data_IF_549613327703
#
_entry.id   IF_549613327703
#
_cell.length_a   1.000
_cell.length_b   1.000
_cell.length_c   1.000
_cell.angle_alpha   90.00
_cell.angle_beta   90.00
_cell.angle_gamma   90.00
#
_symmetry.space_group_name_H-M   'P 1'
#
loop_
_entity.id
_entity.type
_entity.pdbx_description
1 polymer ?
#
# COMPACT_ATOMS: atom_id res chain seq x y z
N UNK A 1 26.87 4.36 -2.98
CA UNK A 1 25.55 3.57 -3.79
C UNK A 1 25.06 4.04 -2.46
N UNK A 2 23.67 4.20 -2.50
CA UNK A 2 22.55 4.45 -1.62
C UNK A 2 21.99 3.05 -1.56
N UNK A 3 22.25 2.36 -0.81
CA UNK A 3 21.72 0.87 -0.72
C UNK A 3 19.78 1.03 -0.38
N UNK A 4 19.40 2.03 -0.88
CA UNK A 4 18.11 1.81 -1.36
C UNK A 4 17.44 0.77 -2.12
N UNK A 5 16.39 0.11 -1.08
CA UNK A 5 15.65 -0.78 -1.89
C UNK A 5 13.81 -0.46 -2.58
N UNK A 6 14.28 1.10 -3.23
CA UNK A 6 13.28 1.55 -3.99
C UNK A 6 13.54 1.01 -5.42
N UNK A 7 12.53 0.78 -6.42
CA UNK A 7 12.89 0.57 -7.71
C UNK A 7 14.20 2.00 -8.71
N UNK A 8 14.39 2.31 -9.20
CA UNK A 8 15.30 3.27 -10.27
C UNK A 8 14.61 3.30 -11.40
N UNK A 9 13.79 2.31 -11.95
CA UNK A 9 13.49 2.36 -13.13
C UNK A 9 11.72 2.30 -13.11
N UNK A 10 11.52 3.66 -12.76
CA UNK A 10 10.08 3.47 -12.25
C UNK A 10 9.48 4.33 -14.16
N UNK A 11 8.32 3.52 -14.71
CA UNK A 11 8.22 4.57 -15.84
C UNK A 11 6.41 4.96 -16.06
N UNK A 12 5.96 4.51 -15.29
CA UNK A 12 4.01 4.98 -14.78
C UNK A 12 4.29 5.12 -12.93
N UNK A 13 2.84 6.03 -13.16
CA UNK A 13 2.96 5.97 -11.78
C UNK A 13 2.51 4.25 -10.92
N UNK A 14 1.61 3.82 -11.46
CA UNK A 14 1.63 2.48 -10.88
C UNK A 14 1.29 1.63 -12.02
N UNK A 15 2.32 0.28 -11.53
CA UNK A 15 2.31 -0.70 -12.55
C UNK A 15 0.80 -1.23 -13.01
N UNK A 16 0.06 -1.41 -12.08
CA UNK A 16 -1.46 -2.31 -12.02
C UNK A 16 -2.62 -1.85 -11.57
N UNK A 17 -3.43 -1.44 -10.82
CA UNK A 17 -4.31 -1.40 -10.37
C UNK A 17 -5.51 -2.24 -10.07
N UNK A 18 -5.99 -2.90 -9.15
CA UNK A 18 -7.04 -4.11 -9.23
C UNK A 18 -8.13 -3.85 -8.29
N UNK A 19 -9.06 -4.08 -8.59
CA UNK A 19 -10.48 -4.48 -7.89
C UNK A 19 -11.02 -5.97 -7.38
N UNK A 20 -10.49 -6.38 -6.27
CA UNK A 20 -10.83 -7.91 -5.69
C UNK A 20 -11.73 -7.58 -4.78
N UNK A 21 -12.51 -8.89 -5.40
CA UNK A 21 -13.66 -9.50 -4.09
C UNK A 21 -14.39 -10.44 -3.97
N UNK A 22 -14.92 -11.07 -3.75
CA UNK A 22 -15.49 -12.47 -3.47
C UNK A 22 -16.41 -12.57 -4.23
N UNK A 23 -15.83 -14.11 -5.21
CA UNK A 23 -16.64 -14.71 -6.49
C UNK A 23 -16.93 -15.98 -5.85
N UNK A 24 -17.75 -15.86 -4.50
CA UNK A 24 -18.31 -17.03 -4.25
C UNK A 24 -17.07 -17.10 -2.61
N UNK A 25 -16.69 -18.69 -2.96
CA UNK A 25 -15.75 -19.19 -1.37
C UNK A 25 -14.06 -18.53 -1.95
N UNK A 26 -13.83 -18.22 -3.32
CA UNK A 26 -12.66 -17.79 -4.16
C UNK A 26 -12.38 -16.02 -3.65
N UNK A 27 -11.30 -15.57 -3.49
CA UNK A 27 -11.22 -14.04 -3.91
C UNK A 27 -10.62 -13.75 -5.21
N UNK A 28 -11.49 -13.19 -6.01
CA UNK A 28 -11.61 -13.02 -7.88
C UNK A 28 -11.19 -11.58 -7.71
N UNK A 29 -9.86 -11.46 -9.04
CA UNK A 29 -10.05 -9.81 -9.87
C UNK A 29 -11.12 -9.72 -10.18
N UNK A 30 -11.94 -8.74 -10.00
CA UNK A 30 -13.65 -8.16 -10.55
C UNK A 30 -13.08 -7.39 -12.09
N UNK A 31 -12.16 -6.39 -11.74
CA UNK A 31 -11.48 -5.09 -12.65
C UNK A 31 -10.39 -5.31 -12.23
N UNK A 32 -9.32 -4.97 -14.06
CA UNK A 32 -7.77 -4.50 -13.21
C UNK A 32 -7.88 -3.41 -14.77
N UNK A 33 -6.91 -2.62 -14.69
CA UNK A 33 -6.30 -1.84 -15.34
C UNK A 33 -4.51 -1.59 -15.43
N UNK A 34 -4.12 -2.09 -16.05
CA UNK A 34 -4.07 -2.12 -17.40
C UNK A 34 -4.75 -3.92 -17.86
N UNK A 35 -5.56 -3.28 -18.86
CA UNK A 35 -6.43 -5.15 -19.27
C UNK A 35 -5.20 -6.01 -19.80
N UNK A 36 -4.32 -5.68 -20.47
CA UNK A 36 -3.32 -6.52 -21.23
C UNK A 36 -2.58 -6.80 -19.91
N UNK A 37 -2.27 -6.47 -18.68
CA UNK A 37 -1.31 -6.81 -17.68
C UNK A 37 -1.28 -8.23 -17.42
N UNK A 38 -0.43 -9.28 -17.14
CA UNK A 38 -0.59 -10.25 -18.12
C UNK A 38 0.11 -11.24 -17.02
N UNK A 39 1.17 -10.27 -15.92
CA UNK A 39 1.75 -11.66 -14.91
C UNK A 39 0.71 -11.91 -13.98
N UNK A 40 0.51 -13.35 -14.19
CA UNK A 40 -0.39 -14.08 -13.21
C UNK A 40 0.57 -14.21 -11.64
N UNK A 41 1.77 -14.23 -11.81
CA UNK A 41 2.37 -14.18 -10.08
C UNK A 41 1.67 -12.73 -9.65
N UNK A 42 1.99 -11.96 -10.15
CA UNK A 42 1.56 -10.74 -9.51
C UNK A 42 0.62 -10.59 -9.48
N UNK A 43 -0.84 -11.13 -9.98
CA UNK A 43 -2.11 -11.10 -9.69
C UNK A 43 -2.34 -12.15 -8.51
N UNK A 44 -2.07 -13.30 -8.53
CA UNK A 44 -1.97 -14.22 -7.43
C UNK A 44 -1.36 -13.50 -5.98
N UNK A 45 -0.45 -12.91 -6.21
CA UNK A 45 0.03 -12.02 -5.30
C UNK A 45 -1.33 -11.18 -4.62
N UNK A 46 -1.65 -10.28 -5.63
CA UNK A 46 -2.74 -9.43 -5.20
C UNK A 46 -3.48 -10.04 -4.79
N UNK A 47 -4.59 -11.19 -5.16
CA UNK A 47 -5.41 -11.51 -4.24
C UNK A 47 -5.06 -11.80 -3.38
N UNK A 48 -4.04 -12.62 -2.86
CA UNK A 48 -3.80 -13.43 -1.63
C UNK A 48 -3.71 -12.02 -0.59
N UNK A 49 -3.00 -10.57 -0.90
CA UNK A 49 -2.31 -10.05 0.03
C UNK A 49 -3.24 -8.74 0.06
N UNK A 50 -4.44 -8.71 -0.47
CA UNK A 50 -5.59 -7.77 -0.67
C UNK A 50 -6.79 -8.13 0.20
N UNK A 51 -6.63 -10.01 0.77
CA UNK A 51 -7.54 -10.07 2.28
C UNK A 51 -6.87 -11.15 2.59
N UNK A 52 -5.89 -10.55 3.85
CA UNK A 52 -4.19 -11.63 4.21
C UNK A 52 -4.75 -12.34 5.17
N UNK A 53 -6.33 -12.06 6.02
CA UNK A 53 -7.07 -13.26 6.68
C UNK A 53 -8.09 -13.87 6.00
N UNK A 54 -7.87 -13.63 4.39
CA UNK A 54 -9.17 -14.45 4.17
C UNK A 54 -10.47 -13.91 4.14
N UNK A 55 -11.50 -14.43 3.48
CA UNK A 55 -13.02 -13.81 3.59
C UNK A 55 -13.65 -13.33 4.66
N UNK A 56 -13.56 -14.33 5.46
CA UNK A 56 -14.13 -14.70 7.10
C UNK A 56 -13.30 -13.60 7.73
N UNK A 57 -13.04 -12.10 7.79
CA UNK A 57 -12.74 -11.57 9.00
C UNK A 57 -13.66 -11.00 9.94
N UNK A 58 -13.55 -11.93 11.33
CA UNK A 58 -14.16 -11.30 12.75
C UNK A 58 -13.94 -10.19 12.83
N UNK A 59 -13.51 -8.86 12.39
CA UNK A 59 -13.86 -7.34 12.56
C UNK A 59 -14.98 -7.32 12.56
N UNK A 60 -15.87 -7.47 13.69
CA UNK A 60 -17.22 -6.45 13.91
C UNK A 60 -16.85 -5.44 13.49
N UNK A 61 -15.90 -4.38 13.15
CA UNK A 61 -16.09 -3.39 12.67
C UNK A 61 -16.28 -3.25 11.16
N UNK A 62 -17.22 -2.49 10.46
CA UNK A 62 -17.85 -2.03 9.05
C UNK A 62 -16.77 -0.95 8.13
N UNK A 63 -15.54 -0.69 9.53
CA UNK A 63 -14.68 0.42 9.25
C UNK A 63 -13.68 0.17 7.67
N UNK A 64 -13.73 0.92 6.71
CA UNK A 64 -12.64 1.07 5.93
C UNK A 64 -11.09 1.21 5.80
N UNK A 65 -10.35 0.34 6.02
CA UNK A 65 -9.24 0.11 6.02
C UNK A 65 -8.18 -0.24 4.95
N UNK A 66 -7.06 1.07 5.37
CA UNK A 66 -5.93 1.70 4.24
C UNK A 66 -4.93 0.64 4.85
N UNK A 67 -4.28 0.10 3.63
CA UNK A 67 -2.85 -0.18 4.40
C UNK A 67 -2.26 -0.63 3.37
N UNK A 68 -0.55 -0.84 3.64
CA UNK A 68 0.45 -1.41 2.55
C UNK A 68 1.12 -2.41 2.57
N UNK A 69 1.05 -3.30 1.79
CA UNK A 69 1.76 -4.85 1.61
C UNK A 69 3.28 -3.71 0.23
N UNK A 70 4.37 -5.17 0.90
CA UNK A 70 5.43 -5.10 -0.13
C UNK A 70 5.57 -6.04 -0.83
N UNK A 71 5.70 -6.01 -2.01
CA UNK A 71 6.63 -7.28 -2.84
C UNK A 71 8.04 -7.02 -3.03
N UNK A 72 8.54 -7.96 -2.73
CA UNK A 72 10.37 -8.39 -2.90
C UNK A 72 10.72 -8.37 -4.31
N UNK A 73 11.44 -8.42 -4.83
CA UNK A 73 11.75 -8.77 -6.31
C UNK A 73 12.98 -9.76 -5.89
N UNK A 74 13.90 -10.03 -6.75
CA UNK A 74 14.98 -10.79 -6.90
C UNK A 74 16.03 -9.85 -7.15
N UNK A 75 15.91 -8.72 -7.23
CA UNK A 75 17.16 -7.63 -6.90
C UNK A 75 16.99 -6.63 -5.48
N UNK A 76 16.19 -7.31 -4.44
CA UNK A 76 15.76 -7.23 -3.19
C UNK A 76 14.96 -5.85 -3.34
N UNK A 77 14.66 -4.79 -4.56
CA UNK A 77 13.74 -3.73 -4.83
C UNK A 77 12.25 -3.97 -4.75
N UNK A 78 11.32 -3.06 -3.52
CA UNK A 78 10.27 -2.59 -3.29
C UNK A 78 9.46 -2.28 -4.06
N UNK A 79 8.20 -3.09 -4.60
CA UNK A 79 6.93 -2.67 -5.45
C UNK A 79 6.06 -2.85 -3.70
N UNK A 80 5.37 -1.34 -4.00
CA UNK A 80 4.10 -1.43 -2.77
C UNK A 80 3.07 -1.50 -3.44
N UNK A 81 2.21 -2.46 -2.34
CA UNK A 81 0.65 -2.30 -2.93
C UNK A 81 -0.13 -1.80 -1.72
N UNK A 82 -0.42 -0.47 -2.18
CA UNK A 82 -1.72 0.13 -1.98
C UNK A 82 -2.89 -0.51 -1.78
N UNK A 83 -3.57 -0.52 -0.33
CA UNK A 83 -5.25 -1.33 -0.51
C UNK A 83 -6.11 -0.52 0.64
N UNK A 84 -7.65 -0.94 0.06
CA UNK A 84 -8.49 -0.26 0.51
C UNK A 84 -9.21 -1.54 0.42
N UNK A 85 -9.69 -1.51 1.91
CA UNK A 85 -10.50 -2.93 1.74
C UNK A 85 -11.50 -2.31 2.57
N UNK A 86 -12.64 -2.62 1.80
CA UNK A 86 -13.76 -2.34 2.34
C UNK A 86 -14.86 -3.60 3.12
N UNK A 87 -15.04 -3.79 4.56
CA UNK A 87 -15.40 -5.05 5.07
C UNK A 87 -17.00 -4.89 4.72
N UNK A 88 -17.63 -4.28 3.93
CA UNK A 88 -19.57 -4.37 4.23
C UNK A 88 -19.27 -5.20 2.54
N UNK A 89 -18.86 -4.60 2.01
CA UNK A 89 -18.83 -5.06 0.20
C UNK A 89 -18.06 -6.72 0.26
N UNK A 90 -17.06 -6.87 0.95
CA UNK A 90 -15.89 -7.63 0.47
C UNK A 90 -15.35 -7.52 -0.52
N UNK A 91 -14.90 -6.09 -0.40
CA UNK A 91 -14.23 -5.44 -1.77
C UNK A 91 -12.87 -5.00 -0.87
N UNK A 92 -11.78 -5.21 -2.04
CA UNK A 92 -10.59 -4.11 -1.95
C UNK A 92 -9.75 -3.64 -2.80
N UNK A 93 -9.58 -2.72 -3.18
CA UNK A 93 -9.28 -1.63 -4.10
C UNK A 93 -7.27 -1.56 -4.02
N UNK A 94 -6.66 -2.35 -4.84
CA UNK A 94 -5.53 -2.59 -4.44
C UNK A 94 -4.22 -1.61 -5.99
N UNK A 95 -3.56 -0.97 -5.35
CA UNK A 95 -2.65 -0.48 -6.97
C UNK A 95 -1.45 -0.86 -6.66
N UNK A 96 -0.55 -1.73 -6.90
CA UNK A 96 1.19 -1.63 -7.59
C UNK A 96 1.74 -0.37 -7.66
N UNK A 97 2.72 -0.27 -6.86
CA UNK A 97 3.65 1.05 -8.01
C UNK A 97 4.94 0.91 -7.19
N UNK A 98 6.05 1.06 -8.15
CA UNK A 98 7.68 1.02 -7.48
C UNK A 98 7.55 2.67 -6.58
N UNK A 99 7.04 3.36 -6.23
CA UNK A 99 6.99 4.85 -5.48
C UNK A 99 6.17 4.53 -4.33
N UNK A 100 7.09 5.15 -2.98
CA UNK A 100 6.93 4.91 -2.17
C UNK A 100 5.84 6.14 -1.53
N UNK A 101 4.82 6.46 -2.16
CA UNK A 101 3.84 7.93 -1.98
C UNK A 101 2.43 6.94 -1.48
N UNK A 102 2.72 6.99 -0.46
CA UNK A 102 1.72 6.78 0.50
C UNK A 102 0.62 7.94 1.18
N UNK A 103 0.37 8.94 0.85
CA UNK A 103 0.08 9.81 0.84
C UNK A 103 -1.24 9.97 -0.23
N UNK A 104 -0.40 10.23 -1.61
CA UNK A 104 -0.81 10.24 -2.81
C UNK A 104 -1.80 8.91 -2.87
N UNK A 105 -1.21 7.76 -3.03
CA UNK A 105 -2.36 6.55 -3.33
C UNK A 105 -2.85 6.37 -2.46
N UNK A 106 -2.91 6.62 -0.73
CA UNK A 106 -4.38 6.22 0.08
C UNK A 106 -5.50 7.73 0.04
N UNK A 107 -5.32 8.58 -0.55
CA UNK A 107 -6.24 9.73 -1.35
C UNK A 107 -6.93 8.97 -2.40
N UNK A 108 -6.00 8.85 -3.49
CA UNK A 108 -6.35 8.03 -4.80
C UNK A 108 -7.37 7.14 -4.62
N UNK A 109 -6.82 6.38 -3.56
CA UNK A 109 -7.60 4.72 -3.40
C UNK A 109 -9.17 5.31 -3.06
N UNK A 110 -8.85 6.18 -2.30
CA UNK A 110 -10.44 6.97 -1.56
C UNK A 110 -11.00 7.55 -2.98
N UNK A 111 -10.63 8.35 -3.65
CA UNK A 111 -11.08 9.29 -4.56
C UNK A 111 -11.83 7.62 -6.09
N UNK A 112 -10.75 6.72 -6.38
CA UNK A 112 -11.17 5.37 -6.97
C UNK A 112 -12.61 5.20 -6.53
N UNK A 113 -12.77 4.84 -5.54
CA UNK A 113 -13.87 4.24 -4.38
C UNK A 113 -14.92 5.46 -4.63
N UNK A 114 -14.72 6.45 -4.15
CA UNK A 114 -15.40 7.10 -4.65
C UNK A 114 -16.16 7.40 -5.79
N UNK A 115 -15.69 6.96 -6.92
CA UNK A 115 -15.97 7.12 -8.20
C UNK A 115 -16.75 5.94 -8.63
N UNK A 116 -16.05 4.84 -8.16
CA UNK A 116 -16.70 3.49 -8.43
C UNK A 116 -18.48 3.25 -7.54
N UNK A 117 -18.32 4.09 -6.60
CA UNK A 117 -20.00 4.17 -5.66
C UNK A 117 -20.94 5.26 -6.69
N UNK A 118 -20.36 6.52 -6.90
CA UNK A 118 -21.37 7.38 -7.98
C UNK A 118 -20.83 7.58 -9.31
N UNK A 119 -20.13 7.29 -9.80
CA UNK A 119 -19.84 7.47 -11.55
C UNK A 119 -20.28 6.35 -12.21
N UNK A 120 -19.87 6.35 -13.09
CA UNK A 120 -19.65 5.48 -14.21
C UNK A 120 -18.69 4.63 -14.19
N UNK A 121 -18.72 3.42 -14.75
CA UNK A 121 -17.79 2.70 -15.51
C UNK A 121 -16.71 3.48 -16.36
N UNK A 122 -17.02 4.34 -17.15
CA UNK A 122 -16.49 4.80 -18.44
C UNK A 122 -15.33 6.19 -17.21
N UNK A 123 -16.43 6.65 -16.38
CA UNK A 123 -15.53 7.68 -15.40
C UNK A 123 -14.35 6.88 -14.81
N UNK A 124 -14.48 5.80 -14.12
CA UNK A 124 -13.46 5.27 -13.44
C UNK A 124 -12.33 4.36 -14.62
N UNK A 125 -12.15 4.03 -15.76
CA UNK A 125 -11.54 3.79 -16.92
C UNK A 125 -10.70 4.94 -17.28
N UNK A 126 -11.59 6.13 -17.35
CA UNK A 126 -11.00 7.25 -17.77
C UNK A 126 -10.02 7.93 -17.06
N UNK A 127 -10.29 7.56 -15.32
CA UNK A 127 -9.31 8.22 -14.20
C UNK A 127 -8.04 7.47 -13.73
N UNK A 128 -8.36 6.06 -14.45
CA UNK A 128 -7.20 5.14 -14.49
C UNK A 128 -5.75 4.87 -15.50
N UNK A 129 -6.75 5.50 -16.58
CA UNK A 129 -6.58 5.64 -18.05
C UNK A 129 -5.39 6.89 -17.80
N UNK A 130 -6.14 8.17 -17.51
CA UNK A 130 -4.97 9.50 -16.88
C UNK A 130 -4.03 9.26 -15.91
N UNK A 131 -4.39 8.70 -15.19
CA UNK A 131 -3.44 8.20 -14.09
C UNK A 131 -1.86 7.63 -14.41
N UNK A 132 -2.32 6.73 -15.47
CA UNK A 132 -1.34 5.64 -16.30
C UNK A 132 -0.72 5.97 -16.73
N UNK A 133 -0.68 7.05 -17.60
CA UNK A 133 -0.38 7.95 -18.71
C UNK A 133 0.32 9.14 -18.26
N UNK A 134 -0.38 9.78 -16.66
CA UNK A 134 0.38 11.16 -16.67
C UNK A 134 2.00 10.29 -16.61
N UNK A 135 2.77 12.05 -16.83
CA UNK A 135 4.19 11.85 -16.53
C UNK A 135 4.88 12.02 -14.74
N UNK A 136 5.33 11.34 -14.24
CA UNK A 136 5.79 11.16 -12.79
C UNK A 136 6.24 12.77 -12.34
N UNK A 137 5.69 13.66 -11.73
CA UNK A 137 6.07 14.59 -11.64
C UNK A 137 7.17 14.27 -10.69
N UNK A 138 8.22 15.52 -10.11
CA UNK A 138 9.06 15.90 -9.43
C UNK A 138 8.65 15.68 -8.32
N UNK A 139 9.56 15.80 -6.72
CA UNK A 139 9.20 16.03 -5.60
C UNK A 139 8.58 17.32 -5.61
N UNK A 140 7.60 17.54 -4.39
CA UNK A 140 7.01 19.14 -4.41
C UNK A 140 6.48 19.68 -5.79
N UNK A 141 6.18 18.88 -6.65
CA UNK A 141 5.26 19.48 -7.72
C UNK A 141 3.89 18.97 -7.80
N UNK A 142 2.54 19.30 -8.09
CA UNK A 142 1.65 19.01 -8.15
C UNK A 142 1.41 17.58 -9.27
N UNK A 143 0.43 16.64 -9.09
CA UNK A 143 -0.13 15.16 -9.67
C UNK A 143 -1.58 15.85 -9.68
N UNK A 144 -2.35 16.23 -11.05
CA UNK A 144 -3.28 16.68 -11.30
C UNK A 144 -3.87 15.58 -12.71
N UNK A 145 -5.41 15.16 -12.54
CA UNK A 145 -6.04 14.52 -13.59
C UNK A 145 -6.55 15.62 -14.34
N UNK A 146 -6.35 15.87 -15.73
CA UNK A 146 -7.02 16.74 -16.39
C UNK A 146 -7.72 16.36 -17.24
N UNK A 147 -7.49 14.87 -17.69
CA UNK A 147 -8.68 14.98 -18.97
C UNK A 147 -9.75 14.08 -18.05
N UNK A 148 -10.26 14.27 -16.77
CA UNK A 148 -11.65 13.74 -15.79
C UNK A 148 -12.43 14.57 -16.09
N UNK A 149 -13.85 14.14 -15.89
CA UNK A 149 -14.67 15.26 -15.83
C UNK A 149 -15.09 15.62 -14.60
N UNK A 150 -15.52 16.87 -15.07
CA UNK A 150 -15.33 18.38 -13.43
C UNK A 150 -15.49 17.78 -12.40
N UNK A 151 -16.06 16.51 -12.26
CA UNK A 151 -16.56 15.68 -10.95
C UNK A 151 -15.58 15.37 -10.33
N UNK A 152 -14.69 14.36 -11.02
CA UNK A 152 -14.29 13.71 -10.67
C UNK A 152 -12.30 14.00 -11.02
N UNK A 153 -11.75 15.43 -10.55
CA UNK A 153 -10.96 15.99 -10.17
C UNK A 153 -9.75 15.34 -8.97
N UNK A 154 -8.56 14.96 -9.60
CA UNK A 154 -7.89 14.82 -8.31
C UNK A 154 -6.40 15.87 -8.45
N UNK A 155 -5.81 16.18 -7.39
CA UNK A 155 -4.78 16.77 -7.39
C UNK A 155 -4.10 16.60 -5.82
N UNK A 156 -3.18 16.26 -5.96
CA UNK A 156 -1.67 16.08 -4.99
C UNK A 156 -0.42 16.45 -5.05
N UNK A 157 -0.38 17.20 -4.03
CA UNK A 157 1.34 17.18 -4.10
C UNK A 157 2.50 16.26 -3.62
N UNK A 158 3.63 15.72 -4.03
CA UNK A 158 4.57 14.99 -4.10
C UNK A 158 5.38 15.26 -3.13
N UNK A 159 4.80 14.77 -1.67
CA UNK A 159 5.81 14.54 -0.92
C UNK A 159 7.14 14.45 -0.55
N UNK A 160 7.97 14.49 -0.36
CA UNK A 160 9.66 14.04 0.04
C UNK A 160 9.56 12.78 1.04
N UNK A 161 10.16 11.64 0.19
CA UNK A 161 10.06 10.88 1.27
C UNK A 161 11.33 10.35 2.20
N UNK A 162 12.56 11.49 1.88
CA UNK A 162 13.79 11.61 2.45
C UNK A 162 13.39 12.63 3.20
N UNK A 163 12.33 13.50 3.93
CA UNK A 163 12.89 14.33 4.88
C UNK A 163 12.11 13.87 6.02
N UNK A 164 12.82 13.58 6.90
CA UNK A 164 11.92 13.47 8.47
C UNK A 164 11.03 13.53 8.55
N UNK A 165 10.20 12.76 8.60
CA UNK A 165 8.81 12.72 8.63
C UNK A 165 8.39 13.97 10.25
N UNK A 166 7.29 14.91 10.35
CA UNK A 166 6.73 15.02 11.57
C UNK A 166 5.87 14.11 11.72
N UNK A 167 5.83 14.46 13.48
CA UNK A 167 4.62 13.20 13.47
C UNK A 167 3.25 13.46 13.04
N UNK A 168 2.80 14.26 12.41
CA UNK A 168 1.32 15.48 12.10
C UNK A 168 1.51 15.33 11.01
N UNK A 169 2.35 14.98 9.68
CA UNK A 169 2.29 14.79 8.33
C UNK A 169 2.43 12.96 8.05
N UNK A 170 2.91 11.97 9.13
CA UNK A 170 3.37 10.80 8.63
C UNK A 170 2.89 10.10 9.51
N UNK A 171 1.68 9.92 9.00
CA UNK A 171 0.52 9.27 9.81
C UNK A 171 1.04 7.53 10.27
N UNK A 172 2.17 7.12 9.22
CA UNK A 172 2.68 5.32 9.87
C UNK A 172 3.03 5.77 11.34
N UNK A 173 3.89 6.97 11.57
CA UNK A 173 4.49 7.77 12.58
C UNK A 173 3.64 7.84 14.26
N UNK A 174 2.61 8.49 13.34
CA UNK A 174 1.56 8.77 14.49
C UNK A 174 0.90 7.37 14.79
N UNK A 175 0.99 6.25 14.29
CA UNK A 175 0.03 5.13 14.19
C UNK A 175 0.69 4.41 15.24
N UNK A 176 2.24 4.49 14.56
CA UNK A 176 3.00 3.60 15.87
C UNK A 176 3.33 4.32 17.34
N UNK A 177 3.21 5.72 17.25
CA UNK A 177 3.11 6.09 18.72
C UNK A 177 2.78 5.95 18.83
N UNK A 178 0.87 6.09 18.65
CA UNK A 178 -0.15 5.93 19.52
C UNK A 178 -0.22 4.20 19.88
N UNK A 179 0.15 3.35 19.35
CA UNK A 179 0.05 1.94 19.39
C UNK A 179 1.10 1.38 20.55
N UNK A 180 2.37 1.79 20.81
CA UNK A 180 3.17 1.23 21.36
C UNK A 180 3.59 1.90 22.88
N UNK A 181 3.95 1.62 23.53
CA UNK A 181 4.67 2.20 24.82
C UNK A 181 5.94 2.66 24.65
N UNK A 182 6.47 3.81 25.40
CA UNK A 182 7.86 4.13 25.36
C UNK A 182 9.13 2.69 25.32
N UNK A 183 8.95 2.03 26.57
CA UNK A 183 9.46 0.93 26.89
C UNK A 183 9.39 0.04 25.29
N UNK A 184 8.60 -0.08 24.59
CA UNK A 184 8.27 -1.33 23.69
C UNK A 184 8.92 -0.43 22.20
N UNK A 185 8.97 1.02 22.19
CA UNK A 185 9.57 1.39 20.93
C UNK A 185 11.11 1.21 21.24
N UNK A 186 11.84 1.46 22.63
CA UNK A 186 13.13 1.22 22.67
C UNK A 186 13.53 0.20 22.49
N UNK A 187 12.76 -0.93 23.10
CA UNK A 187 13.15 -2.85 23.18
C UNK A 187 13.43 -2.98 21.07
N UNK A 188 12.18 -2.47 20.95
CA UNK A 188 11.88 -2.59 18.75
C UNK A 188 12.90 -2.30 18.87
N UNK A 189 13.47 -0.78 18.40
CA UNK A 189 14.46 -0.17 18.19
C UNK A 189 15.84 -0.92 18.32
N UNK A 190 16.23 -1.25 19.74
CA UNK A 190 17.37 -2.04 19.90
C UNK A 190 17.50 -3.41 19.36
N UNK A 191 16.13 -4.18 18.92
CA UNK A 191 16.27 -5.14 18.34
C UNK A 191 16.16 -5.15 16.73
N UNK A 192 15.71 -3.89 16.13
CA UNK A 192 16.36 -3.75 14.45
C UNK A 192 17.60 -3.74 14.35
N UNK A 193 18.40 -2.81 15.82
CA UNK A 193 20.14 -2.80 15.36
C UNK A 193 20.90 -3.99 15.55
N UNK A 194 20.18 -5.16 16.01
CA UNK A 194 20.82 -6.02 15.96
C UNK A 194 20.78 -7.09 14.87
N UNK A 195 19.73 -6.24 14.22
CA UNK A 195 18.98 -7.55 12.85
C UNK A 195 17.87 -8.68 13.66
N UNK A 196 17.58 -8.91 14.60
CA UNK A 196 16.32 -10.19 15.46
C UNK A 196 15.19 -10.17 14.48
N UNK A 197 15.39 -11.17 14.07
CA UNK A 197 13.65 -11.46 13.94
C UNK A 197 12.50 -11.23 14.93
N UNK A 198 12.21 -9.41 13.73
CA UNK A 198 10.88 -9.24 15.03
C UNK A 198 9.55 -9.60 13.96
N UNK A 199 8.17 -9.92 14.85
CA UNK A 199 7.07 -10.06 14.16
C UNK A 199 6.24 -9.02 15.09
N UNK A 200 5.25 -8.50 14.37
CA UNK A 200 3.95 -7.45 14.48
C UNK A 200 2.79 -8.09 14.92
N UNK A 201 1.94 -7.66 15.16
CA UNK A 201 0.37 -8.68 15.59
C UNK A 201 -0.40 -7.49 16.00
N UNK A 202 -1.71 -7.31 15.12
CA UNK A 202 -2.64 -6.18 15.24
C UNK A 202 -3.82 -6.73 14.39
N UNK A 203 -5.03 -6.10 15.44
CA UNK A 203 -6.49 -6.69 15.05
C UNK A 203 -6.79 -5.76 13.45
N UNK A 204 -5.64 -4.69 13.10
CA UNK A 204 -6.32 -4.00 12.36
C UNK A 204 -5.09 -4.00 11.75
N UNK A 205 -5.48 -4.11 9.91
CA UNK A 205 -4.04 -4.35 9.06
C UNK A 205 -3.49 -2.90 8.58
N UNK A 206 -4.50 -1.51 8.98
CA UNK A 206 -4.04 -0.25 8.54
C UNK A 206 -3.13 -0.29 9.48
N UNK A 207 -3.39 -0.38 10.81
CA UNK A 207 -2.21 0.07 12.37
C UNK A 207 -1.35 -1.17 12.01
N UNK A 208 -1.31 -2.33 11.87
CA UNK A 208 -0.17 -3.04 11.35
C UNK A 208 0.90 -2.96 10.56
N UNK A 209 0.42 -2.54 9.23
CA UNK A 209 1.16 -1.97 8.09
C UNK A 209 1.62 -0.74 8.84
N UNK A 210 1.33 0.01 9.12
CA UNK A 210 1.52 1.68 9.99
C UNK A 210 2.69 1.48 10.71
N UNK A 211 2.78 0.49 11.69
CA UNK A 211 3.97 0.21 12.46
C UNK A 211 5.33 -0.28 12.19
N UNK A 212 5.09 -1.27 11.23
CA UNK A 212 6.34 -1.98 10.25
C UNK A 212 6.80 -0.99 9.56
N UNK A 213 5.82 -0.40 8.78
CA UNK A 213 6.76 1.21 8.16
C UNK A 213 7.55 1.89 8.59
N UNK A 214 6.29 2.20 10.41
CA UNK A 214 7.42 3.31 11.02
C UNK A 214 8.52 2.90 11.62
N UNK A 215 8.53 1.55 11.99
CA UNK A 215 9.80 0.94 12.42
C UNK A 215 10.85 0.92 11.87
N UNK A 216 10.81 0.60 10.71
CA UNK A 216 12.58 0.62 9.43
C UNK A 216 12.30 2.27 9.41
N UNK A 217 11.31 3.19 9.44
CA UNK A 217 12.14 4.31 9.11
C UNK A 217 12.68 5.00 10.46
N UNK A 218 12.44 4.53 11.80
CA UNK A 218 13.77 4.71 13.01
C UNK A 218 14.86 4.06 12.47
N UNK A 219 15.44 3.53 11.46
CA UNK A 219 16.54 3.65 11.61
C UNK A 219 17.63 4.15 9.95
N UNK A 220 16.30 5.08 9.90
CA UNK A 220 17.19 6.53 8.84
C UNK A 220 18.21 7.09 9.79
N UNK A 221 19.91 7.12 8.46
CA UNK A 221 19.82 6.91 7.78
C UNK A 221 19.79 5.94 6.93
N UNK A 222 20.19 4.63 7.65
CA UNK A 222 19.99 3.16 7.26
C UNK A 222 18.44 2.59 7.04
N UNK A 223 19.02 1.70 5.87
CA UNK A 223 17.75 0.69 5.44
C UNK A 223 17.44 -0.57 6.22
N UNK A 224 16.23 -1.03 6.03
CA UNK A 224 16.52 -2.55 6.76
C UNK A 224 16.89 -3.60 5.49
N UNK A 225 17.85 -4.09 5.16
CA UNK A 225 18.46 -5.13 4.57
C UNK A 225 17.62 -6.56 4.31
N UNK A 226 17.32 -7.24 5.59
CA UNK A 226 16.17 -8.47 5.42
C UNK A 226 15.05 -8.55 5.58
N UNK A 227 14.31 -9.88 5.53
CA UNK A 227 13.43 -9.90 5.19
C UNK A 227 12.07 -9.01 5.70
N UNK A 228 11.49 -8.20 4.98
CA UNK A 228 10.45 -7.34 4.95
C UNK A 228 9.10 -7.60 4.84
N UNK A 229 8.13 -8.20 5.38
CA UNK A 229 7.02 -8.37 4.78
C UNK A 229 5.98 -7.76 6.10
N UNK A 230 5.47 -6.31 5.20
CA UNK A 230 4.68 -5.85 6.47
C UNK A 230 2.74 -6.08 6.91
N UNK A 231 2.96 -7.24 5.88
CA UNK A 231 1.53 -7.60 5.88
C UNK A 231 1.73 -9.08 5.43
N UNK A 232 1.25 -10.10 6.19
CA UNK A 232 2.12 -11.81 5.93
C UNK A 232 0.36 -12.08 5.84
N UNK A 233 -0.19 -12.73 4.28
CA UNK A 233 -1.24 -13.41 4.40
C UNK A 233 -0.89 -14.97 4.98
N UNK A 234 -2.02 -15.44 5.77
CA UNK A 234 -2.76 -16.65 6.11
C UNK A 234 -1.64 -17.95 5.61
N UNK A 235 -1.64 -17.54 4.39
CA UNK A 235 -0.98 -18.81 3.38
C UNK A 235 0.27 -18.87 3.34
N UNK A 236 1.10 -18.18 4.02
CA UNK A 236 2.23 -17.88 3.88
C UNK A 236 3.19 -18.08 5.30
N UNK A 237 2.27 -18.57 6.35
CA UNK A 237 2.77 -18.63 7.80
C UNK A 237 3.88 -19.50 7.53
N UNK A 238 4.10 -20.54 7.12
CA UNK A 238 5.19 -21.08 7.43
C UNK A 238 6.61 -20.23 6.99
N UNK A 239 6.15 -19.29 6.40
CA UNK A 239 7.51 -17.98 6.09
C UNK A 239 8.15 -17.88 7.84
N UNK A 240 7.22 -18.11 8.75
CA UNK A 240 7.67 -17.92 9.93
C UNK A 240 8.63 -18.94 10.92
N UNK A 241 8.70 -19.50 10.13
CA UNK A 241 9.55 -21.02 10.76
C UNK A 241 10.70 -21.35 10.21
#
# INVERSE_FOLDING_TARGET
>A
MTNSRLRSNVATLFDVCCQVGAGGDEIIILQKYPEDFQDESILKAIRQFAFPCGMETSDETDAVQLFTFVLTDAQSCYTFGYCRFTPRNNTCICILSGLPWTNLFYKFLNHISNVVNNGTQDDFEAILTNAYHIEIPNIGENLSLTACPPNWRFSEVISDVNKLPTLREDKFMLEFYNAMTEKQMIFLYASLLKERRIIFTSQKLSQLSSCVFAAVRLLFPFYWQNLFIPILPSDLTDMLM
#
